data_IF_557523778420
#
_entry.id   IF_557523778420
#
_cell.length_a   1.000
_cell.length_b   1.000
_cell.length_c   1.000
_cell.angle_alpha   90.00
_cell.angle_beta   90.00
_cell.angle_gamma   90.00
#
_symmetry.space_group_name_H-M   'P 1'
#
loop_
_entity.id
_entity.type
_entity.pdbx_description
1 polymer ?
#
# COMPACT_ATOMS: atom_id res chain seq x y z
N UNK A 1 -9.74 11.46 0.36
CA UNK A 1 -9.01 10.87 1.08
C UNK A 1 -7.98 9.95 0.36
N UNK A 2 -6.82 10.22 -0.59
CA UNK A 2 -6.02 9.17 -1.34
C UNK A 2 -4.99 8.64 -0.68
N UNK A 3 -5.11 7.24 -0.65
CA UNK A 3 -4.31 6.07 -0.04
C UNK A 3 -3.20 5.73 -1.42
N UNK A 4 -2.23 5.33 -0.98
CA UNK A 4 -1.40 4.64 -1.83
C UNK A 4 -0.99 3.18 -1.31
N UNK A 5 -1.41 1.64 -1.74
CA UNK A 5 -0.99 0.30 -0.84
C UNK A 5 0.38 0.37 -1.83
N UNK A 6 1.27 0.05 -0.86
CA UNK A 6 2.88 0.10 -1.88
C UNK A 6 2.94 -1.03 -1.49
N UNK A 7 3.45 -2.16 -2.73
CA UNK A 7 3.71 -3.44 -2.37
C UNK A 7 4.93 -3.73 -3.10
N UNK A 8 5.92 -4.22 -2.46
CA UNK A 8 7.07 -4.40 -2.75
C UNK A 8 7.40 -6.02 -2.99
N UNK A 9 6.43 -6.82 -2.44
CA UNK A 9 6.95 -8.13 -2.18
C UNK A 9 5.19 -9.11 -2.73
N UNK A 10 5.31 -10.12 -2.68
CA UNK A 10 4.27 -11.19 -3.46
C UNK A 10 2.98 -11.22 -1.90
N UNK A 11 3.95 -11.44 -0.71
CA UNK A 11 2.91 -11.53 -0.05
C UNK A 11 2.68 -10.36 0.72
N UNK A 12 3.11 -8.94 0.20
CA UNK A 12 2.20 -8.20 0.53
C UNK A 12 0.43 -7.48 0.04
N UNK A 13 0.68 -8.66 -0.65
CA UNK A 13 -1.03 -8.81 -1.40
C UNK A 13 -2.12 -8.88 -0.54
N UNK A 14 -1.60 -10.00 0.24
CA UNK A 14 -2.50 -10.44 1.56
C UNK A 14 -2.72 -9.59 2.59
N UNK A 15 -1.48 -8.84 3.19
CA UNK A 15 -1.34 -7.96 3.95
C UNK A 15 -1.86 -7.02 3.80
N UNK A 16 -2.16 -6.04 2.58
CA UNK A 16 -2.99 -5.17 2.02
C UNK A 16 -3.76 -4.90 1.97
N UNK A 17 -4.63 -6.33 1.37
CA UNK A 17 -5.71 -6.53 0.95
C UNK A 17 -7.56 -6.19 2.13
N UNK A 18 -6.98 -6.36 3.25
CA UNK A 18 -8.06 -5.81 4.18
C UNK A 18 -8.11 -4.40 4.19
N UNK A 19 -7.21 -4.00 4.08
CA UNK A 19 -6.82 -2.37 4.17
C UNK A 19 -7.68 -1.77 3.05
N UNK A 20 -7.28 -2.32 1.70
CA UNK A 20 -8.09 -2.06 0.60
C UNK A 20 -9.63 -2.06 0.42
N UNK A 21 -10.32 -3.08 1.02
CA UNK A 21 -11.08 -3.47 1.73
C UNK A 21 -12.52 -2.15 2.39
N UNK A 22 -11.52 -2.04 3.14
CA UNK A 22 -11.57 -0.81 4.10
C UNK A 22 -11.79 0.56 3.80
N UNK A 23 -10.67 0.53 2.83
CA UNK A 23 -10.78 1.99 2.10
C UNK A 23 -11.82 2.04 0.83
N UNK A 24 -12.24 0.80 0.42
CA UNK A 24 -13.55 0.74 -0.57
C UNK A 24 -14.92 1.16 0.60
N UNK A 25 -14.91 0.30 1.61
CA UNK A 25 -16.22 0.88 2.41
C UNK A 25 -16.47 1.98 2.26
N UNK A 26 -15.24 3.06 2.65
CA UNK A 26 -15.36 4.58 2.87
C UNK A 26 -15.08 5.33 1.87
N UNK A 27 -15.17 4.91 1.07
CA UNK A 27 -15.60 5.69 -0.65
C UNK A 27 -13.97 6.26 -0.82
N UNK A 28 -12.97 5.97 0.16
CA UNK A 28 -11.52 6.58 -0.46
C UNK A 28 -10.98 6.42 -1.95
N UNK A 29 -10.11 6.98 -2.19
CA UNK A 29 -9.80 7.07 -3.59
C UNK A 29 -8.48 6.14 -3.37
N UNK A 30 -8.06 5.20 -3.75
CA UNK A 30 -6.69 3.96 -3.63
C UNK A 30 -5.86 3.75 -4.90
N UNK A 31 -4.68 3.84 -4.78
CA UNK A 31 -3.77 3.31 -5.90
C UNK A 31 -2.76 2.35 -5.53
N UNK A 32 -3.08 1.27 -6.08
CA UNK A 32 -1.69 0.04 -5.37
C UNK A 32 -0.73 0.48 -6.29
N UNK A 33 0.45 0.47 -5.78
CA UNK A 33 1.87 0.52 -6.88
C UNK A 33 2.74 -1.40 -6.65
N UNK A 34 2.34 -1.73 -7.65
CA UNK A 34 3.17 -3.04 -7.37
C UNK A 34 4.44 -3.09 -8.39
N UNK A 35 5.27 -3.55 -7.72
CA UNK A 35 6.88 -3.57 -8.45
C UNK A 35 6.66 -4.28 -9.82
N UNK A 36 7.64 -4.01 -10.48
CA UNK A 36 7.33 -4.80 -12.21
C UNK A 36 7.56 -5.64 -11.81
N UNK A 37 8.65 -6.61 -11.09
CA UNK A 37 8.82 -8.27 -10.84
C UNK A 37 7.68 -8.89 -10.48
N UNK A 38 6.68 -8.58 -9.84
CA UNK A 38 5.55 -9.32 -8.70
C UNK A 38 4.08 -8.78 -9.40
N UNK A 39 4.20 -8.10 -10.54
CA UNK A 39 2.68 -6.92 -11.09
C UNK A 39 2.03 -8.23 -11.91
N UNK A 40 2.56 -9.47 -12.31
CA UNK A 40 1.85 -10.19 -13.00
C UNK A 40 1.00 -11.06 -12.25
N UNK A 41 1.96 -10.36 -10.51
CA UNK A 41 0.86 -11.63 -9.98
C UNK A 41 0.04 -11.08 -8.81
N UNK A 42 0.13 -9.41 -9.36
CA UNK A 42 -1.34 -9.15 -9.09
C UNK A 42 -2.61 -9.43 -8.76
N UNK A 43 -2.97 -9.69 -7.99
CA UNK A 43 -4.47 -10.57 -7.89
C UNK A 43 -6.00 -9.73 -7.97
N UNK A 44 -5.54 -8.49 -7.68
CA UNK A 44 -6.82 -7.30 -7.63
C UNK A 44 -6.81 -6.70 -9.33
N UNK A 45 -6.95 -7.45 -10.19
CA UNK A 45 -6.30 -6.21 -11.35
C UNK A 45 -7.72 -5.90 -12.00
N UNK A 46 -8.73 -5.90 -11.44
CA UNK A 46 -9.75 -4.97 -11.44
C UNK A 46 -9.47 -3.77 -10.85
N UNK A 47 -8.71 -3.56 -9.41
CA UNK A 47 -8.48 -2.36 -9.00
C UNK A 47 -7.43 -1.45 -9.47
N UNK A 48 -7.72 0.03 -8.91
CA UNK A 48 -6.43 0.45 -10.04
C UNK A 48 -4.95 0.47 -9.30
N UNK A 49 -4.25 0.10 -10.13
CA UNK A 49 -2.45 -0.16 -9.52
C UNK A 49 -1.82 0.31 -10.88
N UNK A 50 -0.97 0.34 -10.70
CA UNK A 50 0.55 1.29 -11.77
C UNK A 50 2.29 0.60 -10.89
N UNK A 51 2.58 0.26 -11.90
CA UNK A 51 4.10 0.03 -11.64
C UNK A 51 4.92 1.34 -11.91
N UNK A 52 4.48 1.91 -12.18
CA UNK A 52 5.14 3.56 -12.85
C UNK A 52 5.22 4.29 -11.68
N UNK A 53 6.49 4.70 -10.97
CA UNK A 53 6.17 5.60 -10.10
C UNK A 53 5.92 7.08 -9.98
N UNK A 54 6.20 7.55 -11.27
CA UNK A 54 5.22 8.95 -11.84
C UNK A 54 4.59 8.95 -11.58
N UNK A 55 3.11 7.72 -11.68
CA UNK A 55 2.36 7.78 -11.46
C UNK A 55 1.66 7.70 -10.05
N UNK A 56 2.33 7.01 -9.41
CA UNK A 56 2.55 7.21 -7.58
C UNK A 56 2.53 9.01 -7.26
N UNK A 57 3.42 9.20 -7.74
CA UNK A 57 3.96 10.65 -7.36
C UNK A 57 2.79 11.72 -8.11
N UNK A 58 2.18 11.64 -9.10
CA UNK A 58 1.08 12.20 -9.69
C UNK A 58 -0.20 11.99 -8.61
N UNK A 59 -0.33 11.12 -7.97
CA UNK A 59 -1.65 10.75 -7.51
C UNK A 59 -2.01 11.37 -6.38
N UNK A 60 -0.76 12.23 -5.73
CA UNK A 60 -0.85 12.76 -4.51
C UNK A 60 -1.51 12.11 -3.62
N UNK A 61 -0.80 10.99 -2.46
CA UNK A 61 -1.71 10.38 -1.96
C UNK A 61 -1.54 11.63 -0.08
N UNK A 62 -2.60 10.91 0.12
CA UNK A 62 -2.76 11.64 2.03
C UNK A 62 -1.74 10.25 2.85
N UNK A 63 -1.96 9.24 2.48
CA UNK A 63 -1.04 8.04 3.21
C UNK A 63 -0.52 7.21 2.38
N UNK A 64 0.01 6.26 3.00
CA UNK A 64 0.67 5.51 1.97
C UNK A 64 1.26 4.16 3.29
N UNK A 65 0.73 2.89 3.02
CA UNK A 65 0.64 2.01 3.17
C UNK A 65 1.67 0.85 2.79
N UNK A 66 2.57 0.35 4.13
CA UNK A 66 3.87 -0.46 3.17
C UNK A 66 4.19 -1.16 4.48
N UNK A 67 3.67 -2.42 4.08
CA UNK A 67 4.20 -3.48 4.86
C UNK A 67 5.73 -3.24 4.94
N UNK A 68 6.80 -3.34 3.99
CA UNK A 68 8.22 -2.73 4.15
C UNK A 68 8.46 -1.71 5.22
N UNK A 69 9.87 -1.69 5.03
CA UNK A 69 10.30 -0.57 5.60
C UNK A 69 10.78 0.76 4.61
N UNK A 70 10.83 0.30 3.25
CA UNK A 70 11.74 1.81 2.65
C UNK A 70 9.76 2.04 1.32
N UNK A 71 10.12 3.42 1.41
CA UNK A 71 9.16 3.89 1.03
C UNK A 71 10.16 5.16 0.58
N UNK A 72 10.03 5.46 -1.10
CA UNK A 72 10.73 6.72 -1.38
C UNK A 72 10.47 7.98 -0.78
N UNK A 73 11.50 8.71 -0.15
CA UNK A 73 11.17 9.75 0.80
C UNK A 73 10.35 10.87 -0.21
N UNK A 74 10.78 10.95 -1.28
CA UNK A 74 9.89 11.96 -2.26
C UNK A 74 8.51 11.75 -2.53
N UNK A 75 8.16 10.40 -2.54
CA UNK A 75 5.86 10.43 -2.11
C UNK A 75 5.58 11.32 -0.88
N UNK A 76 5.18 12.02 -1.27
CA UNK A 76 4.05 12.75 -0.55
C UNK A 76 2.95 11.82 0.36
N UNK A 77 2.78 12.41 1.40
CA UNK A 77 1.97 11.72 2.31
C UNK A 77 2.56 10.82 3.76
N UNK A 78 1.52 10.55 4.72
CA UNK A 78 1.49 9.74 6.28
C UNK A 78 2.34 8.62 5.69
N UNK A 79 3.62 8.12 5.95
CA UNK A 79 3.45 6.85 6.05
C UNK A 79 3.17 5.29 6.51
N UNK A 80 2.75 4.75 6.91
CA UNK A 80 2.13 3.85 7.42
C UNK A 80 2.62 2.37 7.65
N UNK A 81 3.29 1.97 8.35
CA UNK A 81 4.23 0.95 7.95
C UNK A 81 2.73 -0.47 8.60
N UNK A 82 3.01 -1.17 7.49
CA UNK A 82 1.86 -2.26 8.42
C UNK A 82 2.60 -3.51 8.85
N UNK A 83 2.57 -4.17 10.06
CA UNK A 83 3.68 -5.35 10.67
C UNK A 83 2.50 -6.24 10.40
N UNK A 84 3.13 -7.16 9.62
CA UNK A 84 2.45 -8.82 9.51
C UNK A 84 3.09 -9.79 10.94
N UNK A 85 2.18 -9.32 11.24
CA UNK A 85 2.67 -10.15 12.45
C UNK A 85 2.83 -11.75 12.25
N UNK A 86 4.06 -12.32 12.71
CA UNK A 86 3.68 -13.46 12.69
C UNK A 86 3.32 -13.84 13.84
N UNK A 87 3.03 -14.71 13.67
CA UNK A 87 2.41 -15.70 14.83
C UNK A 87 0.90 -15.22 14.89
N UNK A 88 0.78 -14.34 14.25
CA UNK A 88 -1.25 -14.08 13.51
C UNK A 88 -1.37 -13.18 15.29
N UNK A 89 -1.08 -13.33 16.10
CA UNK A 89 -2.09 -13.01 17.32
C UNK A 89 -2.31 -11.50 16.72
N UNK A 90 -0.99 -10.91 16.53
CA UNK A 90 -1.24 -9.58 16.58
C UNK A 90 -2.01 -9.34 15.11
N UNK A 91 -3.43 -8.71 15.28
CA UNK A 91 -3.75 -8.22 13.68
C UNK A 91 -3.90 -6.77 13.69
N UNK A 92 -3.20 -5.95 12.43
CA UNK A 92 -3.30 -5.16 12.60
C UNK A 92 -2.63 -3.94 13.31
N UNK A 93 -1.27 -4.15 13.46
CA UNK A 93 -0.43 -3.54 14.36
C UNK A 93 -0.06 -2.60 13.61
N UNK A 94 -0.03 -1.05 13.76
CA UNK A 94 0.88 -0.17 12.41
C UNK A 94 1.07 0.95 13.67
N UNK A 95 2.69 1.52 12.50
CA UNK A 95 3.49 2.38 13.26
C UNK A 95 3.52 3.37 12.09
N UNK A 96 3.74 5.08 12.64
CA UNK A 96 3.24 5.97 12.13
C UNK A 96 4.63 6.48 11.63
N UNK A 97 5.21 6.45 10.21
CA UNK A 97 6.39 7.24 9.98
C UNK A 97 6.21 8.80 9.44
N UNK A 98 7.06 9.25 10.29
CA UNK A 98 6.73 10.82 9.82
C UNK A 98 8.17 11.13 8.71
N UNK A 99 8.29 11.82 8.20
CA UNK A 99 9.05 12.97 7.57
C UNK A 99 9.19 13.52 7.01
#
# INVERSE_FOLDING_TARGET
MKVVLFCQNQYAFGILEPIMQVLKIKGYNFLWFVEEPIKEKFPFKNEPYSSNMEEVKAFKSDAIFVPGNEVPYYLRGLKIQVFHGFAGEKKGHFSLIRR
#
